data_IF_148937516752
#
_entry.id   IF_148937516752
#
_cell.length_a   1.000
_cell.length_b   1.000
_cell.length_c   1.000
_cell.angle_alpha   90.00
_cell.angle_beta   90.00
_cell.angle_gamma   90.00
#
_symmetry.space_group_name_H-M   'P 1'
#
loop_
_entity.id
_entity.type
_entity.pdbx_description
1 polymer ?
#
# COMPACT_ATOMS: atom_id res chain seq x y z
N UNK A 1 31.04 -68.02 5.78
CA UNK A 1 31.32 -67.25 4.58
C UNK A 1 30.05 -66.24 3.96
N UNK A 2 30.18 -65.91 3.45
CA UNK A 2 29.67 -64.73 2.56
C UNK A 2 27.95 -65.25 2.10
N UNK A 3 27.17 -64.02 2.81
CA UNK A 3 26.49 -62.94 1.86
C UNK A 3 25.71 -63.60 0.83
N UNK A 4 24.67 -63.46 0.35
CA UNK A 4 23.79 -62.51 -0.75
C UNK A 4 22.40 -62.52 -0.24
N UNK A 5 21.44 -61.73 -0.72
CA UNK A 5 20.01 -61.91 -0.84
C UNK A 5 19.12 -61.20 -0.16
N UNK A 6 19.68 -59.87 0.58
CA UNK A 6 18.84 -58.49 0.81
C UNK A 6 18.91 -57.43 -0.31
N UNK A 7 17.87 -57.47 -0.93
CA UNK A 7 17.79 -56.82 -2.11
C UNK A 7 16.68 -56.39 -2.92
N UNK A 8 15.95 -57.24 -3.00
CA UNK A 8 14.41 -57.32 -3.67
C UNK A 8 12.94 -57.02 -2.98
N UNK A 9 13.33 -57.44 -1.47
CA UNK A 9 12.11 -57.73 -0.56
C UNK A 9 11.46 -56.65 0.05
N UNK A 10 12.20 -55.19 -0.27
CA UNK A 10 11.39 -54.07 0.55
C UNK A 10 10.88 -52.98 -0.39
N UNK A 11 10.79 -53.48 -1.86
CA UNK A 11 10.51 -52.12 -3.33
C UNK A 11 8.74 -52.46 -3.27
N UNK A 12 8.33 -53.77 -2.81
CA UNK A 12 6.80 -54.25 -3.16
C UNK A 12 6.27 -53.76 -1.91
N UNK A 13 6.87 -53.90 -0.60
CA UNK A 13 5.87 -53.48 0.21
C UNK A 13 5.50 -52.24 0.69
N UNK A 14 5.77 -50.61 0.13
CA UNK A 14 5.53 -49.92 -0.03
C UNK A 14 4.47 -49.33 -0.63
N UNK A 15 4.79 -49.97 -2.06
CA UNK A 15 3.24 -49.94 -2.66
C UNK A 15 2.41 -50.19 -2.69
N UNK A 16 1.52 -51.47 -1.26
CA UNK A 16 0.49 -52.20 -0.72
C UNK A 16 -0.09 -51.15 0.28
N UNK A 17 0.35 -50.69 0.86
CA UNK A 17 -0.04 -49.79 1.86
C UNK A 17 -0.38 -49.00 2.42
N UNK A 18 -0.53 -48.15 0.49
CA UNK A 18 -1.05 -46.62 0.52
C UNK A 18 -2.17 -47.02 -0.40
N UNK A 19 -2.89 -48.43 -0.96
CA UNK A 19 -3.99 -47.95 -1.08
C UNK A 19 -5.19 -48.37 -0.32
N UNK A 20 -4.66 -49.24 0.83
CA UNK A 20 -5.53 -49.84 1.66
C UNK A 20 -6.06 -48.70 2.74
N UNK A 21 -5.09 -47.75 3.08
CA UNK A 21 -5.48 -46.36 4.34
C UNK A 21 -6.98 -45.99 3.47
N UNK A 22 -6.84 -45.41 2.50
CA UNK A 22 -7.78 -44.42 1.75
C UNK A 22 -9.50 -45.05 1.46
N UNK A 23 -9.46 -46.24 1.91
CA UNK A 23 -10.68 -46.86 1.60
C UNK A 23 -11.44 -47.01 3.30
N UNK A 24 -10.96 -47.20 4.36
CA UNK A 24 -11.69 -47.55 5.67
C UNK A 24 -11.92 -46.24 5.92
N UNK A 25 -11.17 -45.12 5.98
CA UNK A 25 -11.86 -43.92 6.55
C UNK A 25 -12.43 -42.92 5.45
N UNK A 26 -13.74 -43.54 5.40
CA UNK A 26 -14.64 -42.84 4.63
C UNK A 26 -15.49 -41.51 5.79
N UNK A 27 -14.95 -40.65 5.52
CA UNK A 27 -15.93 -39.14 6.51
C UNK A 27 -17.16 -39.14 5.93
N UNK A 28 -17.81 -39.65 6.52
CA UNK A 28 -19.49 -39.28 5.96
C UNK A 28 -19.44 -38.20 5.79
N UNK A 29 -20.20 -37.87 4.64
CA UNK A 29 -20.28 -36.36 4.03
C UNK A 29 -21.17 -36.24 5.56
N UNK A 30 -20.10 -35.26 6.43
CA UNK A 30 -21.04 -34.14 6.99
C UNK A 30 -21.40 -33.00 5.61
N UNK A 31 -22.36 -32.73 5.53
CA UNK A 31 -22.46 -31.39 4.37
C UNK A 31 -22.56 -30.32 5.85
N UNK A 32 -20.77 -30.43 5.53
CA UNK A 32 -20.35 -28.87 6.32
C UNK A 32 -21.35 -27.56 5.88
N UNK A 33 -21.94 -27.11 7.16
CA UNK A 33 -23.03 -25.78 6.62
C UNK A 33 -21.94 -25.07 5.33
N UNK A 34 -22.32 -24.49 4.50
CA UNK A 34 -21.97 -23.75 3.43
C UNK A 34 -21.40 -22.04 5.03
N UNK A 35 -20.12 -22.47 5.03
CA UNK A 35 -19.60 -21.67 6.34
C UNK A 35 -20.21 -20.26 5.76
N UNK A 36 -21.55 -19.56 6.18
CA UNK A 36 -21.65 -18.36 5.75
C UNK A 36 -20.45 -17.44 5.86
N UNK A 37 -19.97 -16.90 4.56
CA UNK A 37 -19.28 -15.92 4.49
C UNK A 37 -19.30 -15.03 4.89
N UNK A 38 -19.08 -14.31 5.93
CA UNK A 38 -18.98 -13.43 7.08
C UNK A 38 -19.00 -12.35 5.88
N UNK A 39 -20.19 -11.68 5.63
CA UNK A 39 -19.83 -10.50 4.60
C UNK A 39 -18.61 -9.71 5.48
N UNK A 40 -17.64 -9.72 4.52
CA UNK A 40 -16.35 -8.87 5.63
C UNK A 40 -16.99 -7.50 5.44
N UNK A 41 -17.01 -7.65 6.71
CA UNK A 41 -17.69 -6.47 7.26
C UNK A 41 -17.55 -5.16 6.48
N UNK A 42 -18.37 -4.41 5.60
CA UNK A 42 -17.97 -3.46 4.36
C UNK A 42 -17.38 -2.51 5.59
N UNK A 43 -16.58 -1.80 4.88
CA UNK A 43 -15.30 -0.52 5.55
C UNK A 43 -16.42 0.34 5.43
N UNK A 44 -16.68 0.76 6.38
CA UNK A 44 -17.97 2.10 6.73
C UNK A 44 -17.10 3.38 6.31
N UNK A 45 -16.59 3.82 5.32
CA UNK A 45 -15.79 4.97 5.00
C UNK A 45 -16.47 5.89 5.88
N UNK A 46 -15.82 6.85 6.58
CA UNK A 46 -15.91 8.06 7.19
C UNK A 46 -15.83 9.26 6.23
N UNK A 47 -17.01 9.67 5.92
CA UNK A 47 -17.42 10.87 5.14
C UNK A 47 -18.06 12.23 5.47
N UNK A 48 -17.36 12.35 6.91
CA UNK A 48 -18.15 13.31 7.71
C UNK A 48 -17.33 14.26 7.28
N UNK A 49 -15.96 14.82 6.77
CA UNK A 49 -15.68 16.11 6.38
C UNK A 49 -14.73 15.94 4.87
N UNK A 50 -14.52 16.80 4.61
CA UNK A 50 -13.72 17.19 3.49
C UNK A 50 -12.97 17.93 3.50
N UNK A 51 -11.03 17.58 3.47
CA UNK A 51 -10.05 18.25 3.24
C UNK A 51 -9.49 18.65 2.16
N UNK A 52 -10.57 17.99 1.13
CA UNK A 52 -9.95 18.45 -0.48
C UNK A 52 -9.12 17.55 -1.22
N UNK A 53 -8.85 16.34 0.03
CA UNK A 53 -7.77 15.62 -0.90
C UNK A 53 -8.15 14.85 -2.45
N UNK A 54 -9.33 15.12 -2.99
CA UNK A 54 -9.78 14.97 -4.00
C UNK A 54 -9.81 15.82 -5.48
N UNK A 55 -10.05 17.06 -4.63
CA UNK A 55 -10.01 18.15 -5.78
C UNK A 55 -8.98 19.23 -5.49
N UNK A 56 -7.80 18.91 -4.75
CA UNK A 56 -6.57 19.44 -4.69
C UNK A 56 -5.72 19.74 -6.17
N UNK A 57 -5.70 18.39 -6.74
CA UNK A 57 -5.21 18.43 -8.27
C UNK A 57 -6.53 17.81 -9.10
N UNK A 58 -6.82 18.91 -10.42
CA UNK A 58 -7.75 18.42 -11.53
C UNK A 58 -7.62 17.02 -12.15
N UNK A 59 -8.02 16.10 -12.20
CA UNK A 59 -7.52 15.05 -12.89
C UNK A 59 -6.79 14.84 -14.58
N UNK A 60 -7.47 16.41 -15.39
CA UNK A 60 -6.38 16.79 -16.30
C UNK A 60 -5.21 17.28 -15.66
N UNK A 61 -4.63 17.76 -14.74
CA UNK A 61 -3.36 17.85 -14.05
C UNK A 61 -2.71 16.46 -14.10
N UNK A 62 -3.12 15.75 -13.30
CA UNK A 62 -2.81 14.31 -12.75
C UNK A 62 -2.54 13.41 -14.20
N UNK A 63 -3.58 13.72 -14.85
CA UNK A 63 -3.17 12.79 -16.26
C UNK A 63 -1.67 13.32 -17.26
N UNK A 64 -1.60 14.85 -17.57
CA UNK A 64 -0.75 15.32 -18.17
C UNK A 64 0.16 15.61 -17.47
N UNK A 65 0.71 15.29 -16.32
CA UNK A 65 1.77 15.29 -15.32
C UNK A 65 2.99 13.84 -14.88
N UNK A 66 1.75 12.53 -14.96
CA UNK A 66 1.95 11.78 -14.90
C UNK A 66 2.37 10.49 -16.24
N UNK A 67 2.06 12.07 -17.58
CA UNK A 67 2.46 11.10 -18.76
C UNK A 67 1.34 9.77 -19.01
N UNK A 68 2.49 9.07 -19.30
CA UNK A 68 2.18 7.60 -20.44
C UNK A 68 1.23 6.79 -19.30
N UNK A 69 2.24 7.12 -17.91
CA UNK A 69 1.81 6.08 -16.86
C UNK A 69 0.29 5.95 -16.30
N UNK A 70 -0.40 7.20 -16.66
CA UNK A 70 -1.78 7.53 -16.46
C UNK A 70 -2.86 7.69 -17.62
N UNK A 71 -2.27 6.90 -18.83
CA UNK A 71 -3.16 6.89 -19.56
C UNK A 71 -4.62 6.40 -19.30
N UNK A 72 -4.26 5.27 -18.73
CA UNK A 72 -5.56 4.41 -18.09
C UNK A 72 -5.65 5.03 -16.76
N UNK A 73 -5.45 6.50 -16.24
CA UNK A 73 -6.04 6.35 -14.50
C UNK A 73 -7.11 6.34 -14.57
N UNK A 74 -7.49 5.84 -13.49
CA UNK A 74 -8.84 5.79 -12.88
C UNK A 74 -9.71 7.02 -12.29
N UNK A 75 -11.06 7.39 -12.08
CA UNK A 75 -11.60 8.58 -11.63
C UNK A 75 -11.02 8.65 -10.10
N UNK A 76 -11.06 9.48 -9.71
CA UNK A 76 -10.62 9.88 -8.07
C UNK A 76 -11.48 8.82 -7.15
N UNK A 77 -11.03 8.27 -6.13
CA UNK A 77 -11.82 7.31 -5.48
C UNK A 77 -11.26 8.19 -3.70
N UNK A 78 -12.24 8.77 -3.08
CA UNK A 78 -12.05 9.00 -1.78
C UNK A 78 -12.52 7.57 -0.70
N UNK A 79 -11.16 7.70 -0.46
CA UNK A 79 -10.81 6.69 0.50
C UNK A 79 -11.53 7.13 2.23
N UNK A 80 -12.05 8.16 2.21
CA UNK A 80 -12.57 9.03 3.57
C UNK A 80 -11.52 9.63 4.61
N UNK A 81 -11.93 9.47 5.94
CA UNK A 81 -11.43 10.02 6.94
C UNK A 81 -10.66 8.90 7.77
N UNK A 82 -9.33 9.17 7.86
CA UNK A 82 -8.54 8.36 8.93
C UNK A 82 -8.06 9.11 10.08
N UNK A 83 -8.22 8.79 11.04
CA UNK A 83 -7.44 9.20 12.37
C UNK A 83 -6.34 8.88 12.14
N UNK A 84 -5.23 10.09 11.60
CA UNK A 84 -3.74 9.39 12.09
C UNK A 84 -3.30 9.20 13.92
N UNK A 85 -3.14 8.42 14.33
CA UNK A 85 -2.38 8.21 15.54
C UNK A 85 -0.78 8.20 15.27
N UNK A 86 0.06 8.92 15.75
CA UNK A 86 1.54 9.31 15.46
C UNK A 86 1.87 8.60 16.97
N UNK A 87 3.04 7.78 16.28
CA UNK A 87 4.13 7.33 17.32
C UNK A 87 5.07 7.49 18.13
N UNK A 88 5.58 7.58 18.98
CA UNK A 88 7.02 8.12 19.75
C UNK A 88 6.70 8.58 21.18
N UNK A 89 8.26 8.90 21.82
CA UNK A 89 7.98 8.56 22.97
C UNK A 89 7.79 10.44 23.42
N UNK A 90 8.04 11.48 22.63
CA UNK A 90 7.36 12.52 22.78
C UNK A 90 6.13 12.90 21.86
N UNK A 91 5.48 11.89 21.58
CA UNK A 91 4.19 12.24 20.57
C UNK A 91 2.60 12.05 21.48
N UNK A 92 2.53 12.87 22.53
CA UNK A 92 1.58 13.14 23.14
C UNK A 92 1.18 14.22 22.65
N UNK A 93 -0.15 13.85 22.28
CA UNK A 93 -0.64 15.23 21.56
C UNK A 93 -0.59 15.47 20.30
N UNK A 94 -0.29 14.69 19.34
CA UNK A 94 -0.40 15.00 18.11
C UNK A 94 -1.82 13.84 17.66
N UNK A 95 -2.42 14.95 17.59
CA UNK A 95 -3.99 14.46 16.96
C UNK A 95 -4.18 14.79 15.32
N UNK A 96 -4.43 14.14 14.14
CA UNK A 96 -5.03 14.42 12.94
C UNK A 96 -5.86 13.83 12.40
N UNK A 97 -6.65 14.21 11.80
CA UNK A 97 -7.26 13.74 10.92
C UNK A 97 -6.83 13.57 8.75
N UNK A 98 -7.18 12.52 8.66
CA UNK A 98 -6.95 12.58 7.46
C UNK A 98 -7.46 12.36 6.47
N UNK A 99 -7.81 13.25 5.08
CA UNK A 99 -8.44 12.26 3.72
C UNK A 99 -7.56 11.73 2.80
N UNK A 100 -7.29 10.60 2.27
CA UNK A 100 -6.34 9.56 1.43
C UNK A 100 -7.66 10.07 -0.12
N UNK A 101 -7.23 10.43 -1.55
CA UNK A 101 -8.05 10.04 -2.51
C UNK A 101 -6.45 9.53 -3.66
N UNK A 102 -7.31 8.81 -3.92
CA UNK A 102 -6.91 7.28 -4.74
C UNK A 102 -7.38 7.14 -6.18
N UNK A 103 -6.13 7.79 -7.35
CA UNK A 103 -6.61 7.30 -8.58
C UNK A 103 -5.81 6.43 -9.12
N UNK A 104 -6.32 5.01 -9.62
CA UNK A 104 -5.53 3.88 -9.51
C UNK A 104 -4.82 3.94 -10.94
N UNK A 105 -3.83 3.21 -11.83
CA UNK A 105 -3.67 3.19 -12.75
C UNK A 105 -4.55 2.51 -13.99
N UNK A 106 -5.07 1.71 -13.19
CA UNK A 106 -5.64 0.45 -14.01
C UNK A 106 -6.89 0.29 -12.80
N UNK A 107 -8.37 -0.31 -14.25
CA UNK A 107 -9.60 -0.92 -13.59
C UNK A 107 -9.53 -1.97 -12.55
N UNK A 108 -10.28 -2.06 -11.77
CA UNK A 108 -9.65 -3.45 -10.99
C UNK A 108 -9.67 -3.26 -9.14
N UNK A 109 -8.29 -2.18 -9.28
CA UNK A 109 -7.42 -2.14 -8.72
C UNK A 109 -8.60 -1.31 -6.94
N UNK A 110 -9.61 -1.79 -6.77
CA UNK A 110 -10.43 -0.68 -5.99
C UNK A 110 -9.92 -1.21 -4.63
N UNK A 111 -9.83 0.05 -3.76
CA UNK A 111 -8.89 -0.03 -2.20
C UNK A 111 -9.95 -0.80 -1.43
N UNK A 112 -10.24 -2.06 -1.51
CA UNK A 112 -10.91 -2.55 -0.59
C UNK A 112 -10.52 -3.60 0.65
N UNK A 113 -9.03 -3.80 0.07
CA UNK A 113 -8.25 -4.95 1.36
C UNK A 113 -6.86 -4.74 1.90
N UNK A 114 -6.06 -4.03 1.00
CA UNK A 114 -4.66 -4.17 0.67
C UNK A 114 -4.43 -2.98 -0.08
N UNK A 115 -3.47 -2.44 0.93
CA UNK A 115 -2.30 -1.40 -0.07
C UNK A 115 -1.01 -2.12 -0.95
N UNK A 116 -0.80 -3.17 -0.59
CA UNK A 116 0.31 -4.12 -1.07
C UNK A 116 -0.44 -4.60 -2.21
N UNK A 117 0.68 -4.49 -3.17
CA UNK A 117 0.23 -4.57 -5.01
C UNK A 117 -0.58 -3.64 -5.65
N UNK A 118 -0.74 -2.34 -4.85
CA UNK A 118 -1.63 -1.13 -5.62
C UNK A 118 -1.14 -0.70 -7.00
N UNK A 119 -1.41 -0.61 -7.53
CA UNK A 119 -0.93 0.32 -8.81
C UNK A 119 -1.20 1.57 -8.76
N UNK A 120 -1.48 2.45 -8.27
CA UNK A 120 -1.57 3.94 -8.21
C UNK A 120 -1.52 4.78 -7.86
N UNK A 121 -1.89 6.06 -8.54
CA UNK A 121 -1.35 7.41 -7.77
C UNK A 121 -2.45 8.24 -6.27
N UNK A 122 -1.91 8.68 -5.16
CA UNK A 122 -1.95 9.18 -3.78
C UNK A 122 -1.75 10.45 -3.44
N UNK A 123 -3.15 11.13 -3.49
CA UNK A 123 -3.07 12.32 -2.88
C UNK A 123 -3.34 12.05 -1.63
N UNK A 124 -3.00 12.41 -0.15
CA UNK A 124 -3.44 12.51 1.14
C UNK A 124 -3.16 13.81 1.87
N UNK A 125 -4.04 14.71 2.39
CA UNK A 125 -3.98 15.29 2.88
C UNK A 125 -4.19 15.19 4.45
N UNK A 126 -3.62 16.01 5.17
CA UNK A 126 -3.50 15.84 6.83
C UNK A 126 -3.30 17.12 7.52
N UNK A 127 -4.61 16.89 8.41
CA UNK A 127 -4.99 18.13 9.42
C UNK A 127 -4.11 18.38 11.10
N UNK A 128 -3.57 19.05 10.86
CA UNK A 128 -3.18 18.95 12.34
C UNK A 128 -4.09 19.26 13.33
N UNK A 129 -4.32 19.10 14.75
CA UNK A 129 -4.87 19.77 15.44
C UNK A 129 -4.15 21.24 16.13
N UNK A 130 -2.72 21.18 15.93
CA UNK A 130 -1.91 21.78 16.22
C UNK A 130 -0.47 21.98 16.06
N UNK A 131 0.58 22.55 16.17
CA UNK A 131 1.74 23.34 15.55
C UNK A 131 2.25 22.12 15.69
N UNK A 132 2.62 21.69 16.77
CA UNK A 132 3.53 20.24 17.26
C UNK A 132 3.12 18.99 16.51
N UNK A 133 2.20 18.64 15.86
CA UNK A 133 1.76 17.78 14.59
C UNK A 133 2.85 18.01 13.52
N UNK A 134 2.65 18.58 12.69
CA UNK A 134 3.56 18.87 12.05
C UNK A 134 5.11 18.91 11.85
N UNK A 135 4.94 19.99 13.14
CA UNK A 135 6.66 19.56 13.99
C UNK A 135 7.42 18.16 13.81
N UNK A 136 6.65 17.63 14.97
CA UNK A 136 7.14 16.20 14.51
C UNK A 136 7.32 15.39 13.47
N UNK A 137 6.13 15.16 12.76
CA UNK A 137 6.60 14.91 11.58
C UNK A 137 8.20 15.30 10.58
N UNK A 138 7.81 16.41 10.89
CA UNK A 138 8.91 17.24 10.13
C UNK A 138 10.52 16.44 10.98
N UNK A 139 10.39 16.71 12.14
CA UNK A 139 11.74 15.86 12.63
C UNK A 139 12.00 14.91 12.36
N UNK A 140 10.80 13.86 12.75
CA UNK A 140 10.95 12.34 12.16
C UNK A 140 11.27 12.10 10.32
N UNK A 141 10.87 13.06 9.82
CA UNK A 141 11.71 13.03 8.11
C UNK A 141 12.89 13.55 8.34
N UNK A 142 13.28 14.50 8.99
CA UNK A 142 14.93 15.02 9.17
C UNK A 142 15.85 13.71 9.45
N UNK A 143 15.33 12.77 10.69
CA UNK A 143 15.85 11.46 10.78
C UNK A 143 15.94 10.20 9.77
N UNK A 144 14.84 10.00 9.18
CA UNK A 144 14.79 9.50 7.81
C UNK A 144 15.93 9.25 7.35
N UNK A 145 16.66 8.24 7.12
CA UNK A 145 17.98 7.74 6.52
C UNK A 145 17.47 8.05 4.96
N UNK A 146 16.50 7.67 4.28
CA UNK A 146 16.08 7.53 2.67
C UNK A 146 15.42 8.41 2.76
N UNK A 147 15.09 10.10 3.00
CA UNK A 147 14.04 10.87 2.77
C UNK A 147 15.28 12.15 2.47
N UNK A 148 15.02 12.96 1.53
CA UNK A 148 15.69 13.89 0.83
C UNK A 148 15.22 15.11 0.96
N UNK A 149 15.37 16.23 1.51
CA UNK A 149 15.14 17.48 2.23
C UNK A 149 14.89 18.06 0.20
N UNK A 150 13.77 18.48 0.36
CA UNK A 150 13.61 19.57 -1.22
C UNK A 150 13.30 20.77 -0.73
N UNK A 151 13.75 21.83 -1.87
CA UNK A 151 12.95 23.16 -1.72
C UNK A 151 12.22 23.49 -2.56
N UNK A 152 10.88 23.62 -1.63
CA UNK A 152 9.75 24.03 -2.20
C UNK A 152 9.47 25.68 -1.64
N UNK A 153 8.81 26.96 -2.17
CA UNK A 153 8.80 27.97 -1.85
C UNK A 153 8.46 28.20 -0.51
N UNK A 154 9.00 28.48 0.48
CA UNK A 154 9.20 28.68 2.03
C UNK A 154 8.67 27.18 2.39
N UNK A 155 7.71 26.03 1.90
CA UNK A 155 7.29 25.10 2.56
C UNK A 155 8.52 24.05 2.49
N UNK A 156 8.62 22.90 3.99
CA UNK A 156 8.96 22.42 4.32
C UNK A 156 8.61 20.92 3.80
N UNK A 157 9.41 20.49 2.64
CA UNK A 157 9.39 19.59 1.91
C UNK A 157 10.11 17.98 1.88
N UNK A 158 9.74 16.57 1.88
CA UNK A 158 10.36 15.83 1.99
C UNK A 158 10.52 14.40 1.13
N UNK A 159 11.30 14.07 -0.13
CA UNK A 159 11.12 12.83 -1.09
C UNK A 159 11.75 11.93 -0.30
N UNK A 160 10.76 10.30 -0.40
CA UNK A 160 11.09 9.27 0.02
C UNK A 160 11.01 8.57 -1.28
N UNK A 161 11.88 7.58 -1.57
CA UNK A 161 11.65 6.50 -2.45
C UNK A 161 11.95 4.99 -1.59
N UNK A 162 10.98 4.22 -1.92
CA UNK A 162 11.24 2.91 -1.10
C UNK A 162 11.11 1.93 -2.51
N UNK A 163 11.97 0.85 -2.44
CA UNK A 163 12.01 -0.03 -3.43
C UNK A 163 12.01 -1.51 -2.45
N UNK A 164 10.76 -2.82 -3.52
CA UNK A 164 10.99 -3.68 -2.81
C UNK A 164 11.37 -4.51 -3.82
N UNK A 165 12.52 -5.03 -4.36
CA UNK A 165 12.74 -6.00 -5.74
C UNK A 165 11.97 -7.79 -5.04
N UNK A 166 11.84 -7.76 -4.05
CA UNK A 166 11.51 -9.20 -4.15
C UNK A 166 10.40 -9.52 -3.41
N UNK A 167 9.74 -10.68 -3.64
CA UNK A 167 8.92 -11.58 -3.26
C UNK A 167 7.24 -11.05 -3.97
N UNK A 168 6.13 -11.69 -3.59
CA UNK A 168 4.85 -11.27 -3.99
C UNK A 168 4.26 -9.93 -3.52
N UNK A 169 4.95 -9.17 -3.06
CA UNK A 169 4.50 -7.99 -2.85
C UNK A 169 5.85 -7.08 -3.55
N UNK A 170 6.45 -6.89 -3.82
CA UNK A 170 7.34 -6.43 -5.02
C UNK A 170 6.64 -4.99 -5.32
N UNK A 171 7.38 -3.65 -4.54
CA UNK A 171 6.62 -2.46 -5.22
C UNK A 171 7.71 -1.87 -5.13
N UNK A 172 7.68 -0.59 -6.45
CA UNK A 172 8.20 0.65 -5.61
C UNK A 172 7.06 1.72 -5.50
N UNK A 173 7.72 2.42 -4.57
CA UNK A 173 6.84 3.84 -3.75
C UNK A 173 7.95 4.81 -3.66
N UNK A 174 7.42 6.11 -4.05
CA UNK A 174 8.50 6.90 -4.45
C UNK A 174 7.17 8.15 -3.75
N UNK A 175 7.20 8.79 -2.43
CA UNK A 175 6.39 9.67 -2.22
C UNK A 175 6.88 11.22 -1.57
N UNK A 176 6.30 12.46 -2.06
CA UNK A 176 6.53 13.84 -1.51
C UNK A 176 5.56 14.45 -0.46
N UNK A 177 5.93 14.36 0.63
CA UNK A 177 5.61 14.78 1.70
C UNK A 177 5.64 16.68 1.74
N UNK A 178 4.70 17.54 1.96
CA UNK A 178 4.41 18.60 1.68
C UNK A 178 3.87 19.47 2.95
N UNK A 179 4.70 20.13 3.97
CA UNK A 179 4.50 20.87 5.34
C UNK A 179 3.98 22.12 4.37
N UNK A 180 2.75 22.83 5.34
CA UNK A 180 3.01 24.13 5.55
C UNK A 180 1.49 24.32 6.70
N UNK A 181 1.92 24.98 7.20
CA UNK A 181 1.35 25.61 8.46
C UNK A 181 0.42 24.50 9.32
N UNK A 182 -0.08 24.17 9.90
CA UNK A 182 -0.81 22.93 10.27
C UNK A 182 -1.28 21.79 9.21
N UNK A 183 -1.14 21.49 8.75
CA UNK A 183 -1.07 20.95 7.30
C UNK A 183 0.10 20.15 6.75
N UNK A 184 -0.01 18.72 5.74
CA UNK A 184 1.13 18.41 5.59
C UNK A 184 0.02 17.95 3.88
N UNK A 185 0.19 17.48 2.81
CA UNK A 185 -0.11 17.05 1.39
C UNK A 185 0.97 15.93 1.09
N UNK A 186 0.46 14.46 1.29
CA UNK A 186 1.81 13.31 0.92
C UNK A 186 1.22 13.24 -1.01
N UNK A 187 1.94 13.58 -1.85
CA UNK A 187 1.43 12.88 -3.14
C UNK A 187 2.39 11.66 -3.15
N UNK A 188 1.83 10.25 -3.76
CA UNK A 188 2.69 9.14 -3.42
C UNK A 188 2.24 8.14 -4.51
N UNK A 189 3.32 7.69 -5.37
CA UNK A 189 3.31 6.99 -6.53
C UNK A 189 3.19 5.55 -6.22
N UNK A 190 2.76 4.09 -6.08
CA UNK A 190 2.92 2.84 -5.97
C UNK A 190 2.54 2.37 -6.83
N UNK A 191 3.58 1.35 -7.55
CA UNK A 191 3.28 0.63 -8.42
C UNK A 191 4.07 -0.79 -8.02
N UNK A 192 3.44 -2.03 -8.83
CA UNK A 192 4.36 -3.28 -8.45
C UNK A 192 5.98 -3.18 -9.62
N UNK A 193 6.58 -3.20 -8.72
CA UNK A 193 8.01 -3.55 -9.44
C UNK A 193 7.92 -4.12 -10.93
N UNK A 194 7.68 -5.15 -11.02
CA UNK A 194 7.30 -5.50 -12.97
C UNK A 194 6.32 -4.62 -13.46
N UNK A 195 5.93 -3.81 -13.00
CA UNK A 195 5.52 -2.86 -14.06
C UNK A 195 5.56 -1.59 -13.83
N UNK A 196 6.49 -1.03 -12.99
CA UNK A 196 6.81 0.27 -12.67
C UNK A 196 7.37 1.06 -14.33
N UNK A 197 6.30 1.88 -14.01
CA UNK A 197 6.91 3.00 -15.11
C UNK A 197 7.59 3.85 -14.82
N UNK A 198 7.33 4.60 -13.35
CA UNK A 198 8.51 5.51 -12.49
C UNK A 198 9.91 5.04 -12.27
N UNK A 199 10.88 5.66 -12.35
CA UNK A 199 11.74 5.47 -11.91
C UNK A 199 12.52 6.58 -10.66
N UNK A 200 13.19 6.32 -9.70
CA UNK A 200 13.26 7.45 -8.65
C UNK A 200 13.52 9.50 -9.06
N UNK A 201 14.08 9.34 -10.22
CA UNK A 201 14.21 10.31 -10.71
C UNK A 201 13.05 10.91 -11.09
N UNK A 202 12.43 10.34 -12.44
CA UNK A 202 10.88 11.01 -13.17
C UNK A 202 9.81 10.96 -12.22
N UNK A 203 9.32 9.72 -10.82
CA UNK A 203 8.79 10.08 -9.92
C UNK A 203 9.06 11.67 -9.08
N UNK A 204 10.46 11.77 -8.78
CA UNK A 204 10.56 12.85 -8.03
C UNK A 204 10.18 13.66 -9.02
N UNK A 205 10.53 14.28 -9.84
CA UNK A 205 10.27 15.21 -10.83
C UNK A 205 8.60 15.45 -11.10
N UNK A 206 8.02 14.30 -11.49
CA UNK A 206 6.51 14.73 -11.43
C UNK A 206 5.33 14.82 -10.41
N UNK A 207 5.92 14.44 -9.27
CA UNK A 207 5.43 14.73 -7.89
C UNK A 207 5.61 16.35 -7.28
N UNK A 208 7.08 16.65 -7.70
CA UNK A 208 7.43 18.27 -7.36
C UNK A 208 6.83 19.09 -8.70
N UNK A 209 6.39 18.43 -9.59
CA UNK A 209 5.24 19.61 -10.77
C UNK A 209 3.78 19.36 -9.87
N UNK A 210 3.43 18.38 -9.32
CA UNK A 210 2.34 18.63 -9.03
C UNK A 210 1.86 19.27 -7.52
N UNK A 211 2.88 19.15 -7.18
CA UNK A 211 2.96 20.06 -5.63
C UNK A 211 3.28 21.25 -5.91
N UNK A 212 3.29 22.22 -7.19
CA UNK A 212 3.36 23.62 -7.80
C UNK A 212 2.38 23.79 -8.06
#
# INVERSE_FOLDING_TARGET
MKKIFISAAIVIFIAGLTVGVLYVTKPKKEITPIAETTPSKALILDLSKDYGACTLLSFGTIKSTLGQAATNLQPPENAGITKDNYFGDDVKDIASDSQTCIYAFAPGNKTETSLSGINAFFVKKTKYSNQAGPKGVIEQSKANPTATAISLDGDSAFYTANITSEGPGATVSFELLVFKNNESISYSIIQPTKNAAFTVDSAKLALLQLAK
#
